data_IF_159629297998
#
_entry.id   IF_159629297998
#
_cell.length_a   1.000
_cell.length_b   1.000
_cell.length_c   1.000
_cell.angle_alpha   90.00
_cell.angle_beta   90.00
_cell.angle_gamma   90.00
#
_symmetry.space_group_name_H-M   'P 1'
#
loop_
_entity.id
_entity.type
_entity.pdbx_description
1 polymer ?
#
# COMPACT_ATOMS: atom_id res chain seq x y z
N UNK A 1 -69.38 -59.24 -2.67
CA UNK A 1 -68.42 -58.54 -1.80
C UNK A 1 -67.89 -56.97 -2.34
N UNK A 2 -67.70 -56.04 -1.58
CA UNK A 2 -66.81 -54.57 -1.16
C UNK A 2 -66.33 -54.06 -2.84
N UNK A 3 -66.96 -53.30 -2.87
CA UNK A 3 -66.40 -51.82 -2.90
C UNK A 3 -65.39 -51.11 -3.38
N UNK A 4 -65.06 -50.71 -4.61
CA UNK A 4 -64.44 -49.28 -4.73
C UNK A 4 -64.43 -48.51 -5.54
N UNK A 5 -64.79 -47.36 -5.01
CA UNK A 5 -64.61 -45.83 -5.43
C UNK A 5 -63.55 -44.74 -5.71
N UNK A 6 -63.26 -44.11 -6.64
CA UNK A 6 -61.94 -43.03 -6.45
C UNK A 6 -62.36 -42.50 -8.19
N UNK A 7 -63.14 -41.19 -7.92
CA UNK A 7 -62.25 -39.88 -7.96
C UNK A 7 -61.82 -39.45 -9.14
N UNK A 8 -62.89 -38.77 -10.14
CA UNK A 8 -62.32 -38.03 -10.96
C UNK A 8 -62.56 -36.40 -10.91
N UNK A 9 -61.74 -35.71 -11.32
CA UNK A 9 -61.31 -34.39 -11.30
C UNK A 9 -61.85 -33.50 -12.13
N UNK A 10 -61.93 -32.21 -11.88
CA UNK A 10 -62.13 -31.43 -13.49
C UNK A 10 -60.94 -30.37 -13.42
N UNK A 11 -60.78 -29.18 -13.75
CA UNK A 11 -60.81 -28.93 -15.46
C UNK A 11 -60.23 -27.52 -15.41
N UNK A 12 -59.76 -27.20 -16.58
CA UNK A 12 -58.50 -26.48 -16.98
C UNK A 12 -59.16 -25.36 -17.39
N UNK A 13 -59.00 -24.18 -16.84
CA UNK A 13 -59.69 -22.72 -17.80
C UNK A 13 -58.86 -21.63 -16.94
N UNK A 14 -58.31 -20.50 -18.52
CA UNK A 14 -57.14 -19.67 -18.66
C UNK A 14 -57.67 -18.79 -18.49
N UNK A 15 -57.48 -17.07 -19.07
CA UNK A 15 -57.35 -15.86 -18.07
C UNK A 15 -57.98 -14.93 -17.99
N UNK A 16 -57.91 -14.11 -17.05
CA UNK A 16 -58.36 -12.59 -17.75
C UNK A 16 -57.38 -11.57 -17.36
N UNK A 17 -57.38 -10.41 -17.99
CA UNK A 17 -55.98 -9.31 -18.27
C UNK A 17 -55.80 -8.44 -17.41
N UNK A 18 -55.02 -7.76 -17.89
CA UNK A 18 -54.35 -6.61 -17.70
C UNK A 18 -54.59 -5.82 -16.85
N UNK A 19 -54.28 -5.55 -15.23
CA UNK A 19 -54.39 -3.98 -15.02
C UNK A 19 -52.87 -3.31 -14.40
N UNK A 20 -52.84 -2.20 -14.43
CA UNK A 20 -51.75 -1.55 -14.03
C UNK A 20 -51.61 -1.15 -13.56
N UNK A 21 -50.52 -1.02 -12.22
CA UNK A 21 -50.36 -0.56 -11.45
C UNK A 21 -48.77 -0.34 -11.41
N UNK A 22 -48.89 0.58 -10.87
CA UNK A 22 -47.42 1.96 -10.55
C UNK A 22 -46.41 1.42 -9.75
N UNK A 23 -45.23 1.33 -9.89
CA UNK A 23 -44.54 0.35 -9.49
C UNK A 23 -43.66 1.62 -7.68
N UNK A 24 -43.86 1.25 -6.68
CA UNK A 24 -43.97 2.10 -5.79
C UNK A 24 -42.71 2.16 -5.29
N UNK A 25 -42.60 3.92 -5.01
CA UNK A 25 -41.68 5.02 -5.17
C UNK A 25 -40.67 3.82 -3.61
N UNK A 26 -39.35 4.20 -3.97
CA UNK A 26 -38.08 4.90 -3.18
C UNK A 26 -36.88 3.97 -2.70
N UNK A 27 -36.30 3.92 -3.59
CA UNK A 27 -34.85 2.84 -2.96
C UNK A 27 -34.18 4.08 -1.82
N UNK A 28 -34.66 2.82 -0.60
CA UNK A 28 -33.43 4.06 0.46
C UNK A 28 -32.54 4.30 -0.04
N UNK A 29 -32.11 5.86 0.39
CA UNK A 29 -31.19 6.64 0.20
C UNK A 29 -29.48 5.81 0.97
N UNK A 30 -28.46 6.13 0.19
CA UNK A 30 -27.28 5.37 0.17
C UNK A 30 -26.96 4.85 1.68
N UNK A 31 -27.02 3.69 2.26
CA UNK A 31 -26.38 3.26 3.56
C UNK A 31 -25.36 4.89 3.92
N UNK A 32 -25.57 5.35 5.07
CA UNK A 32 -25.25 5.88 5.63
C UNK A 32 -23.05 5.83 5.92
N UNK A 33 -22.47 6.38 5.40
CA UNK A 33 -20.80 6.07 5.13
C UNK A 33 -20.51 6.19 7.35
N UNK A 34 -20.69 5.02 7.58
CA UNK A 34 -20.43 4.48 8.59
C UNK A 34 -18.68 5.05 8.56
N UNK A 35 -18.54 6.10 9.84
CA UNK A 35 -17.26 6.82 10.03
C UNK A 35 -16.21 5.52 9.96
N UNK A 36 -15.31 5.62 8.96
CA UNK A 36 -14.00 4.33 9.58
C UNK A 36 -13.20 4.41 10.44
N UNK A 37 -13.52 4.28 11.80
CA UNK A 37 -13.38 3.94 13.15
C UNK A 37 -11.61 3.44 13.54
N UNK A 38 -10.84 4.00 14.21
CA UNK A 38 -9.42 4.00 13.39
C UNK A 38 -8.80 3.50 15.31
N UNK A 39 -8.14 2.19 15.87
CA UNK A 39 -7.74 2.11 17.06
C UNK A 39 -7.03 3.17 17.34
N UNK A 40 -7.10 4.00 18.07
CA UNK A 40 -6.24 4.32 19.68
C UNK A 40 -5.48 3.65 20.46
N UNK A 41 -4.32 3.24 20.51
CA UNK A 41 -3.78 2.98 21.25
C UNK A 41 -4.10 3.35 23.00
N UNK A 42 -3.67 2.15 23.76
CA UNK A 42 -4.13 2.87 25.36
C UNK A 42 -3.57 4.21 25.34
N UNK A 43 -4.28 5.11 25.58
CA UNK A 43 -4.30 6.18 26.05
C UNK A 43 -5.17 7.48 25.50
N UNK A 44 -5.15 8.80 25.61
CA UNK A 44 -5.51 10.01 25.20
C UNK A 44 -4.96 10.16 23.79
N UNK A 45 -6.69 9.49 22.93
CA UNK A 45 -5.88 9.58 21.11
C UNK A 45 -5.57 10.80 21.03
N UNK A 46 -4.64 10.51 19.76
CA UNK A 46 -4.14 11.86 19.33
C UNK A 46 -5.37 13.35 18.85
N UNK A 47 -5.42 14.01 18.74
CA UNK A 47 -6.04 15.26 18.52
C UNK A 47 -5.75 15.12 16.96
N UNK A 48 -4.87 14.54 16.43
CA UNK A 48 -4.76 14.57 14.68
C UNK A 48 -4.13 13.38 14.15
N UNK A 49 -4.76 13.35 12.94
CA UNK A 49 -3.69 12.30 12.28
C UNK A 49 -2.80 12.46 11.89
N UNK A 50 -1.55 11.25 12.18
CA UNK A 50 -0.14 11.13 12.18
C UNK A 50 -0.34 10.98 10.63
N UNK A 51 -0.85 10.62 9.38
CA UNK A 51 -0.76 10.23 8.67
C UNK A 51 -1.04 11.73 7.20
N UNK A 52 -2.22 12.14 7.77
CA UNK A 52 -2.84 12.75 6.73
C UNK A 52 -2.90 14.16 7.29
N UNK A 53 -2.75 14.76 8.91
CA UNK A 53 -2.63 15.62 9.87
C UNK A 53 -4.37 16.27 10.43
N UNK A 54 -5.56 15.46 9.73
CA UNK A 54 -6.22 16.03 9.54
C UNK A 54 -7.20 15.44 11.34
N UNK A 55 -7.85 16.34 11.78
CA UNK A 55 -8.51 16.57 13.39
C UNK A 55 -9.24 15.23 13.29
N UNK A 56 -9.00 14.42 14.39
CA UNK A 56 -9.51 12.97 14.79
C UNK A 56 -10.55 13.52 16.14
N UNK A 57 -12.05 12.57 16.37
CA UNK A 57 -12.33 13.12 17.56
C UNK A 57 -13.11 11.33 17.74
N UNK A 58 -13.15 11.42 19.22
CA UNK A 58 -13.19 10.57 19.65
C UNK A 58 -14.96 9.37 19.34
N UNK A 59 -14.86 8.03 18.99
CA UNK A 59 -16.19 7.54 18.60
C UNK A 59 -16.78 7.43 19.84
N UNK A 60 -18.08 7.82 20.11
CA UNK A 60 -19.09 7.49 21.18
C UNK A 60 -19.26 6.16 20.98
N UNK A 61 -19.66 5.56 22.64
CA UNK A 61 -19.96 4.43 22.69
C UNK A 61 -18.23 2.78 22.70
N UNK A 62 -17.19 3.77 21.97
CA UNK A 62 -16.12 3.07 21.51
C UNK A 62 -14.64 3.44 22.15
N UNK A 63 -14.76 3.06 23.31
CA UNK A 63 -13.60 3.75 24.22
C UNK A 63 -12.20 3.70 23.21
N UNK A 64 -11.17 4.72 23.57
CA UNK A 64 -9.77 4.42 22.53
C UNK A 64 -10.07 4.21 21.05
N UNK A 65 -11.27 4.40 20.32
CA UNK A 65 -11.44 4.77 19.00
C UNK A 65 -11.67 6.14 18.60
N UNK A 66 -11.18 6.40 17.76
CA UNK A 66 -11.41 7.66 17.13
C UNK A 66 -11.73 7.64 15.44
N UNK A 67 -11.92 8.96 14.90
CA UNK A 67 -12.85 8.86 13.53
C UNK A 67 -12.23 10.82 13.01
N UNK A 68 -11.95 10.72 12.02
CA UNK A 68 -11.70 12.20 11.23
C UNK A 68 -12.91 12.60 11.77
N UNK A 69 -13.17 13.92 12.24
CA UNK A 69 -14.36 14.94 12.30
C UNK A 69 -14.11 15.32 11.32
N UNK A 70 -13.54 15.43 9.86
CA UNK A 70 -13.96 15.72 8.41
C UNK A 70 -14.03 14.56 7.70
N UNK A 71 -15.30 14.23 6.28
CA UNK A 71 -15.51 13.71 5.86
C UNK A 71 -14.80 13.35 4.96
N UNK A 72 -14.30 14.29 4.40
CA UNK A 72 -12.88 14.92 3.12
C UNK A 72 -11.81 14.34 3.74
N UNK A 73 -11.24 14.91 5.07
CA UNK A 73 -9.83 14.21 5.08
C UNK A 73 -10.39 12.52 5.47
N UNK A 74 -11.46 11.89 5.74
CA UNK A 74 -11.28 10.52 6.08
C UNK A 74 -11.50 9.89 4.84
N UNK A 75 -11.91 10.46 3.87
CA UNK A 75 -12.07 10.27 2.32
C UNK A 75 -10.61 10.03 1.66
N UNK A 76 -9.76 11.06 1.92
CA UNK A 76 -8.38 11.02 1.54
C UNK A 76 -7.27 10.50 2.41
N UNK A 77 -7.87 10.02 3.22
CA UNK A 77 -6.55 9.63 4.26
C UNK A 77 -6.34 7.84 3.73
N UNK A 78 -4.81 7.60 4.30
CA UNK A 78 -4.51 6.19 3.45
C UNK A 78 -5.41 4.99 5.13
N UNK A 79 -5.98 5.54 5.73
CA UNK A 79 -5.96 4.73 6.59
C UNK A 79 -7.37 4.66 6.84
N UNK A 80 -8.25 5.06 6.41
CA UNK A 80 -10.22 5.58 6.65
C UNK A 80 -11.10 5.77 5.39
N UNK A 81 -9.97 5.88 3.99
CA UNK A 81 -10.44 5.38 2.84
C UNK A 81 -11.11 4.26 2.92
N UNK A 82 -12.29 4.72 2.27
CA UNK A 82 -13.13 3.72 1.60
C UNK A 82 -13.40 3.05 0.19
N UNK A 83 -12.59 4.41 -0.26
CA UNK A 83 -12.57 3.88 -2.00
C UNK A 83 -11.03 3.60 -2.17
N UNK A 84 -10.47 3.81 -3.22
CA UNK A 84 -9.07 3.10 -3.61
C UNK A 84 -8.01 4.15 -2.82
N UNK A 85 -7.04 3.80 -2.67
CA UNK A 85 -5.89 4.87 -2.16
C UNK A 85 -5.56 5.23 -2.64
N UNK A 86 -4.84 6.83 -2.10
CA UNK A 86 -4.40 8.06 -2.84
C UNK A 86 -3.83 7.70 -3.76
N UNK A 87 -3.31 8.56 -4.29
CA UNK A 87 -2.06 8.54 -5.57
C UNK A 87 -1.09 8.39 -5.00
N UNK A 88 0.42 7.52 -5.91
CA UNK A 88 1.20 7.37 -5.01
C UNK A 88 2.02 8.76 -5.19
N UNK A 89 3.29 8.48 -4.60
CA UNK A 89 4.30 9.37 -4.85
C UNK A 89 4.64 10.69 -5.53
N UNK A 90 3.99 11.66 -5.81
CA UNK A 90 4.36 12.47 -7.06
C UNK A 90 5.66 12.99 -7.10
N UNK A 91 6.37 12.72 -8.29
CA UNK A 91 7.40 12.59 -8.97
C UNK A 91 7.30 13.73 -10.47
N UNK A 92 7.33 14.77 -10.10
CA UNK A 92 6.93 16.07 -11.03
C UNK A 92 8.47 16.52 -11.41
N UNK A 93 9.51 16.04 -11.20
CA UNK A 93 11.05 16.49 -11.67
C UNK A 93 10.82 16.87 -13.06
N UNK A 94 12.08 18.08 -13.10
CA UNK A 94 12.21 18.31 -14.52
C UNK A 94 12.69 16.95 -15.57
N UNK A 95 12.88 17.15 -16.69
CA UNK A 95 14.08 16.29 -17.26
C UNK A 95 14.77 16.92 -17.63
N UNK A 96 16.08 16.85 -16.71
CA UNK A 96 17.17 17.30 -17.01
C UNK A 96 17.78 15.51 -16.78
N UNK A 97 18.63 15.55 -18.14
CA UNK A 97 19.12 14.61 -18.27
C UNK A 97 20.41 13.90 -17.96
N UNK A 98 21.14 15.49 -17.76
CA UNK A 98 22.91 15.37 -16.85
C UNK A 98 22.61 14.86 -15.65
N UNK A 99 21.78 16.24 -15.17
CA UNK A 99 21.20 15.53 -13.24
C UNK A 99 20.83 13.94 -13.52
N UNK A 100 19.61 13.88 -14.04
CA UNK A 100 19.78 12.40 -14.41
C UNK A 100 20.45 10.92 -14.37
N UNK A 101 21.43 11.23 -15.17
CA UNK A 101 22.44 10.52 -15.57
C UNK A 101 23.75 10.43 -14.32
N UNK A 102 24.22 11.39 -14.05
CA UNK A 102 25.25 11.13 -12.97
C UNK A 102 24.34 10.89 -11.78
N UNK A 103 22.77 11.00 -11.06
CA UNK A 103 22.20 10.77 -9.76
C UNK A 103 22.17 9.00 -10.22
N UNK A 104 21.82 8.56 -11.53
CA UNK A 104 21.56 7.45 -11.49
C UNK A 104 22.87 7.08 -11.13
N UNK A 105 24.28 7.22 -11.82
CA UNK A 105 25.36 6.46 -11.84
C UNK A 105 25.61 6.31 -9.80
N UNK A 106 25.75 7.24 -9.82
CA UNK A 106 25.56 7.73 -8.36
C UNK A 106 24.83 6.81 -7.66
N UNK A 107 23.90 6.34 -7.91
CA UNK A 107 23.02 5.20 -7.20
C UNK A 107 23.35 3.73 -7.86
N UNK A 108 23.57 3.71 -8.55
CA UNK A 108 24.05 2.50 -8.98
C UNK A 108 25.44 2.29 -8.06
N UNK A 109 26.76 2.83 -7.81
CA UNK A 109 27.63 2.66 -7.18
C UNK A 109 27.24 2.32 -5.85
N UNK A 110 26.52 3.08 -5.34
CA UNK A 110 25.95 2.38 -4.04
C UNK A 110 24.52 1.46 -3.93
N UNK A 111 24.61 0.67 -4.99
CA UNK A 111 23.05 -0.12 -4.55
C UNK A 111 22.74 -0.68 -3.66
N UNK A 112 23.81 -1.85 -3.23
CA UNK A 112 23.79 -2.53 -2.09
C UNK A 112 23.70 -1.94 -0.96
N UNK A 113 24.03 -0.54 -0.43
CA UNK A 113 23.52 0.35 0.22
C UNK A 113 22.12 0.46 0.66
N UNK A 114 21.82 0.87 -0.29
CA UNK A 114 19.80 1.12 -0.50
C UNK A 114 19.18 0.09 -0.34
N UNK A 115 19.70 -1.14 -1.22
CA UNK A 115 19.29 -2.14 -1.07
C UNK A 115 19.19 -2.99 0.62
N UNK A 116 20.51 -2.32 1.15
CA UNK A 116 20.22 -3.45 2.52
C UNK A 116 19.55 -2.51 3.33
N UNK A 117 19.27 -1.45 3.12
CA UNK A 117 18.37 -0.24 4.21
C UNK A 117 17.07 -0.43 3.79
N UNK A 118 16.67 -0.60 2.44
CA UNK A 118 15.14 -1.20 2.32
C UNK A 118 14.93 -2.54 3.52
N UNK A 119 15.56 -3.67 3.19
CA UNK A 119 15.48 -4.75 3.71
C UNK A 119 15.88 -5.09 5.11
N UNK A 120 16.61 -3.72 5.85
CA UNK A 120 16.24 -3.61 6.93
C UNK A 120 15.20 -3.18 7.36
N UNK A 121 14.48 -1.90 6.65
CA UNK A 121 12.96 -1.61 7.06
C UNK A 121 11.74 -2.95 6.84
N UNK A 122 12.40 -3.61 5.51
CA UNK A 122 11.09 -5.04 5.51
C UNK A 122 12.05 -5.63 4.49
N UNK A 123 12.53 -6.89 5.41
CA UNK A 123 13.16 -7.65 5.13
C UNK A 123 12.34 -8.93 3.98
N UNK A 124 11.48 -8.96 3.63
CA UNK A 124 10.77 -9.38 2.74
C UNK A 124 10.94 -8.78 1.73
N UNK A 125 11.60 -7.76 1.41
CA UNK A 125 11.99 -7.13 0.12
C UNK A 125 13.18 -7.63 -0.67
N UNK A 126 12.61 -7.94 -1.78
CA UNK A 126 13.36 -9.00 -2.84
C UNK A 126 13.71 -8.23 -3.93
N UNK A 127 15.25 -8.82 -4.39
CA UNK A 127 16.26 -7.48 -5.66
C UNK A 127 15.11 -7.84 -6.65
N UNK A 128 14.43 -8.51 -7.01
CA UNK A 128 13.43 -8.41 -8.33
C UNK A 128 12.17 -7.37 -8.18
N UNK A 129 11.64 -7.03 -6.75
CA UNK A 129 10.64 -5.88 -6.75
C UNK A 129 11.60 -4.56 -6.82
N UNK A 130 12.97 -4.59 -5.92
CA UNK A 130 14.21 -3.80 -6.20
C UNK A 130 14.47 -3.05 -7.88
N UNK A 131 14.57 -3.86 -8.35
CA UNK A 131 14.76 -3.40 -9.79
C UNK A 131 13.87 -3.27 -10.72
N UNK A 132 12.43 -3.74 -10.20
CA UNK A 132 11.03 -3.20 -10.96
C UNK A 132 11.01 -1.75 -10.03
N UNK A 133 11.08 -1.92 -9.01
CA UNK A 133 10.64 -0.17 -8.44
C UNK A 133 11.98 0.82 -8.82
N UNK A 134 13.34 0.43 -9.05
CA UNK A 134 13.96 1.42 -9.77
C UNK A 134 13.68 1.18 -11.52
N UNK A 135 13.62 0.57 -12.21
CA UNK A 135 12.53 0.54 -13.10
C UNK A 135 11.45 1.74 -13.77
N UNK A 136 10.35 2.11 -12.59
CA UNK A 136 9.83 2.82 -12.05
C UNK A 136 10.44 3.81 -12.27
N UNK A 137 10.94 4.26 -11.39
CA UNK A 137 11.72 5.50 -10.87
C UNK A 137 12.24 6.00 -12.00
N UNK A 138 12.95 5.25 -13.12
CA UNK A 138 13.66 5.75 -14.34
C UNK A 138 12.59 6.11 -15.17
N UNK A 139 11.43 5.22 -15.07
CA UNK A 139 10.51 6.28 -16.10
C UNK A 139 9.79 7.33 -15.53
N UNK A 140 9.57 7.24 -14.42
CA UNK A 140 9.37 8.79 -12.91
C UNK A 140 10.44 9.82 -13.58
N UNK A 141 11.09 9.49 -13.90
CA UNK A 141 12.26 10.66 -13.76
C UNK A 141 12.45 10.91 -12.85
N UNK A 142 13.21 10.21 -11.49
CA UNK A 142 13.08 10.19 -10.13
C UNK A 142 14.74 10.76 -10.11
N UNK A 143 15.59 10.38 -11.32
CA UNK A 143 16.83 10.91 -11.12
C UNK A 143 17.35 12.59 -11.32
N UNK A 144 16.07 13.18 -12.05
CA UNK A 144 16.36 14.35 -12.63
C UNK A 144 16.14 15.57 -11.50
N UNK A 145 15.88 14.59 -10.17
CA UNK A 145 15.60 16.08 -9.25
C UNK A 145 17.36 16.30 -8.68
N UNK A 146 17.24 17.42 -8.70
CA UNK A 146 18.93 18.29 -8.49
C UNK A 146 19.19 17.63 -6.95
N UNK A 147 18.07 17.87 -5.82
CA UNK A 147 18.50 17.65 -4.55
C UNK A 147 18.12 16.69 -4.44
N UNK A 148 18.04 15.70 -5.23
CA UNK A 148 18.06 13.99 -4.60
C UNK A 148 19.10 13.64 -4.03
N UNK A 149 18.99 13.31 -2.34
CA UNK A 149 19.55 12.76 -1.48
C UNK A 149 19.60 11.39 -1.23
N UNK A 150 20.77 10.65 -1.28
CA UNK A 150 20.81 8.77 -0.79
C UNK A 150 20.09 9.00 0.62
N UNK A 151 20.81 9.71 1.43
CA UNK A 151 20.02 9.01 2.33
C UNK A 151 18.33 9.40 2.82
N UNK A 152 17.48 9.29 1.90
CA UNK A 152 15.89 9.22 1.37
C UNK A 152 15.52 8.56 0.64
N UNK A 153 16.68 7.56 -0.31
CA UNK A 153 15.83 6.95 -1.47
C UNK A 153 15.47 5.70 -1.28
N UNK A 154 16.25 4.76 0.54
CA UNK A 154 15.48 3.59 0.54
C UNK A 154 14.17 4.23 0.93
N UNK A 155 13.85 5.43 1.62
CA UNK A 155 12.35 5.39 1.74
C UNK A 155 11.63 5.64 0.69
N UNK A 156 12.23 6.46 -0.36
CA UNK A 156 11.39 6.77 -2.16
C UNK A 156 11.12 5.21 -2.40
N UNK A 157 11.89 4.62 -2.23
CA UNK A 157 11.85 3.18 -3.14
C UNK A 157 10.70 2.24 -2.31
N UNK A 158 11.11 2.48 -1.10
CA UNK A 158 9.81 1.72 0.05
C UNK A 158 8.29 2.79 -0.40
N UNK A 159 7.92 3.43 -0.61
CA UNK A 159 7.37 4.13 -0.78
C UNK A 159 6.41 4.19 -2.34
N UNK A 160 7.46 3.93 -3.45
CA UNK A 160 7.32 3.44 -4.92
C UNK A 160 7.39 2.43 -5.36
N UNK A 161 7.83 1.50 -4.31
CA UNK A 161 7.28 -0.13 -4.10
C UNK A 161 5.12 -0.55 -4.67
N UNK A 162 4.74 0.35 -3.77
CA UNK A 162 3.33 0.58 -3.44
C UNK A 162 2.72 -0.59 -3.05
N UNK A 163 1.75 -1.48 -3.51
CA UNK A 163 0.99 -2.56 -2.86
C UNK A 163 2.27 -3.57 -2.94
N UNK A 164 2.58 -4.02 -1.14
CA UNK A 164 3.58 -5.47 -1.38
C UNK A 164 2.52 -6.43 -1.04
N UNK A 165 2.05 -8.11 -1.23
CA UNK A 165 1.22 -9.02 -1.04
C UNK A 165 2.18 -9.53 -0.60
N UNK A 166 2.40 -9.92 1.16
CA UNK A 166 3.14 -10.96 1.81
C UNK A 166 2.16 -12.45 1.75
N UNK A 167 2.57 -13.57 1.38
CA UNK A 167 1.45 -15.07 0.94
C UNK A 167 1.57 -15.84 2.48
N UNK A 168 0.04 -16.17 2.47
CA UNK A 168 0.50 -17.28 3.92
C UNK A 168 1.53 -17.58 3.73
N UNK A 169 1.97 -18.16 5.08
CA UNK A 169 3.25 -19.25 4.97
C UNK A 169 2.69 -21.21 4.24
N UNK A 170 1.38 -20.62 4.31
CA UNK A 170 1.38 -22.23 3.55
C UNK A 170 1.50 -22.07 2.24
N UNK A 171 0.94 -20.91 1.18
CA UNK A 171 1.36 -20.73 0.30
C UNK A 171 2.70 -20.27 -0.28
N UNK A 172 3.35 -19.91 0.78
CA UNK A 172 5.50 -19.82 1.21
C UNK A 172 5.69 -21.34 1.19
N UNK A 173 5.40 -22.08 1.59
CA UNK A 173 5.69 -23.59 2.01
C UNK A 173 5.56 -23.90 0.58
N UNK A 174 4.56 -24.13 -0.22
CA UNK A 174 4.25 -24.40 -1.26
C UNK A 174 4.86 -24.31 -2.58
N UNK A 175 5.37 -22.78 -2.53
CA UNK A 175 6.13 -22.10 -3.65
C UNK A 175 7.34 -22.48 -3.30
N UNK A 176 7.74 -22.78 -1.90
CA UNK A 176 9.55 -23.23 -2.07
C UNK A 176 9.72 -24.77 -1.74
N UNK A 177 7.91 -25.66 -1.98
CA UNK A 177 8.01 -26.79 -1.71
C UNK A 177 8.44 -27.28 -0.21
N UNK A 178 8.13 -27.17 0.61
CA UNK A 178 8.49 -27.48 1.72
C UNK A 178 7.05 -27.64 2.64
N UNK A 179 6.84 -28.65 3.80
CA UNK A 179 5.61 -29.07 4.24
C UNK A 179 5.34 -27.14 4.57
N UNK A 180 3.51 -27.54 4.77
CA UNK A 180 3.05 -26.48 5.28
C UNK A 180 2.92 -26.28 6.09
N UNK A 181 3.30 -25.11 7.95
CA UNK A 181 3.04 -24.78 9.50
C UNK A 181 1.67 -25.50 9.39
N UNK A 182 1.66 -26.03 10.71
CA UNK A 182 0.22 -26.41 10.77
C UNK A 182 -1.09 -25.59 11.68
N UNK A 183 -0.73 -24.25 11.20
CA UNK A 183 -1.31 -23.24 11.80
C UNK A 183 -0.69 -21.60 10.92
N UNK A 184 -1.35 -21.52 9.82
CA UNK A 184 -1.10 -20.54 8.88
C UNK A 184 -1.71 -19.52 9.86
N UNK A 185 -0.75 -17.61 9.32
CA UNK A 185 -1.04 -16.88 9.28
C UNK A 185 -1.69 -16.26 7.64
N UNK A 186 -2.57 -15.53 8.07
CA UNK A 186 -3.50 -15.15 6.49
C UNK A 186 -2.88 -14.29 5.67
N UNK A 187 -2.50 -13.97 4.39
CA UNK A 187 -2.23 -13.13 3.75
C UNK A 187 -2.44 -11.77 3.83
N UNK A 188 -1.44 -10.85 4.20
CA UNK A 188 -0.99 -9.35 4.35
C UNK A 188 -0.77 -8.71 3.08
N UNK A 189 -0.79 -7.26 3.39
CA UNK A 189 -0.70 -6.52 2.37
C UNK A 189 0.14 -5.78 2.91
N UNK A 190 1.53 -5.09 2.20
CA UNK A 190 2.37 -3.86 3.02
C UNK A 190 2.03 -2.57 2.29
N UNK A 191 2.06 -1.69 2.34
CA UNK A 191 2.63 0.04 1.88
C UNK A 191 2.82 0.77 2.33
N UNK A 192 4.03 1.52 1.85
CA UNK A 192 5.09 2.98 2.57
C UNK A 192 4.02 4.09 2.21
N UNK A 193 4.28 4.84 3.26
CA UNK A 193 3.44 5.63 2.91
C UNK A 193 4.48 7.23 3.77
N UNK A 194 4.77 8.42 3.55
CA UNK A 194 5.07 9.54 3.98
C UNK A 194 3.64 9.87 4.43
N UNK A 195 3.86 11.03 5.44
CA UNK A 195 2.40 12.21 6.12
C UNK A 195 2.46 13.28 5.09
N UNK A 196 1.36 13.45 5.04
CA UNK A 196 0.84 14.96 4.17
C UNK A 196 2.01 15.88 4.35
N UNK A 197 2.47 16.11 4.76
CA UNK A 197 3.70 17.23 4.61
C UNK A 197 4.33 17.05 3.37
N UNK A 198 4.18 15.72 2.70
CA UNK A 198 4.77 15.12 1.39
C UNK A 198 4.06 15.34 0.37
N UNK A 199 3.92 15.81 -1.06
CA UNK A 199 3.22 16.22 -1.84
C UNK A 199 3.83 16.09 -2.93
N UNK A 200 4.96 15.78 -2.79
CA UNK A 200 6.37 16.01 -4.30
C UNK A 200 7.05 15.23 -3.55
N UNK A 201 8.11 14.59 -4.24
CA UNK A 201 9.40 13.66 -3.77
C UNK A 201 10.02 15.16 -3.68
N UNK A 202 10.33 16.49 -4.03
CA UNK A 202 10.80 17.42 -3.97
C UNK A 202 10.91 18.13 -2.50
N UNK A 203 9.63 17.74 -1.89
CA UNK A 203 9.37 18.13 -0.71
C UNK A 203 10.13 17.49 0.50
N UNK A 204 10.90 16.33 0.57
CA UNK A 204 11.56 15.11 1.58
C UNK A 204 12.80 16.17 1.44
N UNK A 205 13.38 16.10 0.37
CA UNK A 205 14.84 17.35 0.11
C UNK A 205 14.78 18.63 1.16
N UNK A 206 13.60 19.40 0.66
CA UNK A 206 13.30 20.96 1.06
C UNK A 206 12.89 21.58 2.78
N UNK A 207 12.23 19.89 3.02
CA UNK A 207 12.14 20.06 4.55
C UNK A 207 13.26 19.92 5.47
N UNK A 208 14.30 20.00 5.50
CA UNK A 208 15.51 20.35 6.42
C UNK A 208 15.58 19.14 7.39
N UNK A 209 15.60 19.48 8.16
CA UNK A 209 15.44 18.84 9.57
C UNK A 209 14.50 18.39 10.26
N UNK A 210 13.22 18.80 9.67
CA UNK A 210 11.62 18.30 9.72
C UNK A 210 11.47 17.01 8.87
N UNK A 211 12.45 15.88 8.89
CA UNK A 211 12.60 14.75 7.70
C UNK A 211 10.87 14.31 7.50
N UNK A 212 9.97 14.67 6.03
CA UNK A 212 8.94 13.83 6.19
C UNK A 212 9.21 12.47 7.52
N UNK A 213 7.90 11.83 8.25
CA UNK A 213 7.74 10.74 8.47
C UNK A 213 7.23 9.82 7.42
N UNK A 214 8.42 8.77 7.66
CA UNK A 214 7.58 7.27 6.63
C UNK A 214 6.72 6.47 7.56
N UNK A 215 5.89 5.81 7.21
CA UNK A 215 4.69 5.02 7.77
C UNK A 215 5.20 3.34 7.13
N UNK A 216 5.04 2.72 7.71
CA UNK A 216 4.07 1.73 7.53
C UNK A 216 2.56 0.92 7.65
N UNK A 217 1.89 0.74 6.60
CA UNK A 217 0.56 0.23 7.16
C UNK A 217 0.52 -1.14 6.37
N UNK A 218 -0.25 -1.98 7.33
CA UNK A 218 -0.37 -3.52 6.98
C UNK A 218 -2.16 -3.40 7.25
N UNK A 219 -2.24 -4.19 5.92
CA UNK A 219 -3.76 -4.22 4.86
C UNK A 219 -4.22 -6.16 5.46
N UNK A 220 -5.02 -6.83 5.80
CA UNK A 220 -5.31 -8.02 4.94
C UNK A 220 -5.68 -7.99 3.73
N UNK A 221 -6.33 -9.56 3.41
CA UNK A 221 -6.63 -9.71 1.93
C UNK A 221 -7.81 -8.76 1.96
N UNK A 222 -7.43 -8.36 0.51
CA UNK A 222 -8.90 -7.33 0.09
C UNK A 222 -10.04 -8.02 -0.41
N UNK A 223 -11.24 -8.30 -0.01
CA UNK A 223 -12.32 -9.35 -0.85
C UNK A 223 -12.91 -8.48 -1.75
N UNK A 224 -13.36 -7.29 -2.16
CA UNK A 224 -13.95 -6.52 -3.05
C UNK A 224 -13.31 -5.58 -4.08
N UNK A 225 -12.06 -5.66 -3.77
CA UNK A 225 -10.96 -4.78 -4.58
C UNK A 225 -10.21 -5.59 -5.13
N UNK A 226 -9.62 -5.24 -6.22
CA UNK A 226 -8.33 -5.75 -5.92
C UNK A 226 -6.86 -5.43 -5.49
N UNK A 227 -7.44 -3.96 -4.79
CA UNK A 227 -6.49 -4.00 -3.76
C UNK A 227 -6.59 -3.35 -2.26
N UNK A 228 -5.83 -3.72 -0.96
CA UNK A 228 -6.65 -2.95 -0.32
C UNK A 228 -7.11 -1.27 0.07
N UNK A 229 -8.58 -1.14 0.91
CA UNK A 229 -8.56 0.02 1.06
C UNK A 229 -8.25 0.49 3.01
N UNK A 230 -8.83 1.49 3.43
CA UNK A 230 -9.12 1.85 4.92
C UNK A 230 -9.33 0.81 5.82
N UNK A 231 -10.91 0.26 5.03
CA UNK A 231 -11.02 -1.33 5.56
C UNK A 231 -10.24 -2.43 5.81
N UNK A 232 -9.35 -2.38 5.38
CA UNK A 232 -8.73 -3.33 5.51
C UNK A 232 -7.03 -3.40 6.49
N UNK A 233 -7.27 -1.98 6.92
CA UNK A 233 -6.20 -1.40 7.41
C UNK A 233 -5.89 -2.68 8.89
N UNK A 234 -5.36 -3.17 9.04
CA UNK A 234 -4.91 -3.83 10.29
C UNK A 234 -3.55 -3.28 11.20
N UNK A 235 -2.79 -2.92 10.93
CA UNK A 235 -1.65 -2.25 11.76
C UNK A 235 -1.09 -1.06 11.01
N UNK A 236 -0.18 -0.45 11.59
CA UNK A 236 0.42 0.90 11.01
C UNK A 236 1.61 0.60 12.09
N UNK A 237 2.82 1.72 11.11
CA UNK A 237 4.36 1.93 12.09
C UNK A 237 4.74 2.94 11.37
N UNK A 238 5.08 4.43 12.34
CA UNK A 238 5.58 5.11 12.12
C UNK A 238 7.29 4.25 11.95
N UNK A 239 8.09 4.32 11.00
CA UNK A 239 9.41 3.94 10.31
C UNK A 239 10.64 5.31 10.92
N UNK A 240 11.41 5.45 12.14
CA UNK A 240 12.47 5.90 12.21
C UNK A 240 13.85 5.80 12.08
N UNK A 241 14.53 6.35 12.14
CA UNK A 241 16.37 5.84 11.53
C UNK A 241 16.48 5.46 10.48
N UNK A 242 15.87 5.80 9.00
CA UNK A 242 16.25 5.38 8.22
C UNK A 242 17.52 6.28 7.66
N UNK A 243 17.69 7.66 7.65
CA UNK A 243 18.42 8.71 7.48
C UNK A 243 20.08 8.19 8.28
N UNK A 244 19.04 8.30 9.64
CA UNK A 244 20.98 8.10 10.40
C UNK A 244 21.18 6.39 9.92
N UNK A 245 20.10 5.88 9.62
CA UNK A 245 21.25 4.38 9.55
C UNK A 245 21.80 4.33 8.06
N UNK A 246 21.68 5.17 7.32
CA UNK A 246 22.59 5.35 6.02
C UNK A 246 23.74 5.98 6.25
N UNK A 247 23.42 6.97 7.50
CA UNK A 247 24.93 7.60 7.64
C UNK A 247 26.13 6.76 8.71
N UNK A 248 25.12 6.12 9.68
CA UNK A 248 25.90 4.71 10.62
C UNK A 248 26.50 3.79 9.27
N UNK A 249 26.01 3.72 8.07
CA UNK A 249 26.22 2.42 7.85
C UNK A 249 27.57 2.50 6.99
N UNK A 250 27.87 3.67 7.46
CA UNK A 250 29.80 4.02 6.54
C UNK A 250 30.80 2.21 7.81
N UNK A 251 30.14 1.96 8.54
CA UNK A 251 31.40 1.66 9.77
C UNK A 251 30.47 0.06 10.38
N UNK A 252 28.95 -0.51 9.85
CA UNK A 252 28.17 -1.75 10.23
C UNK A 252 28.50 -2.67 9.37
N UNK A 253 28.39 -3.93 9.92
CA UNK A 253 28.16 -4.99 8.86
C UNK A 253 26.95 -5.08 8.48
N UNK A 254 26.79 -4.95 7.36
CA UNK A 254 25.67 -5.13 6.21
C UNK A 254 25.11 -6.33 5.91
N UNK A 255 23.45 -5.94 5.74
CA UNK A 255 23.06 -7.68 5.18
C UNK A 255 24.10 -8.79 4.07
N UNK A 256 23.90 -9.45 4.54
CA UNK A 256 24.56 -10.46 3.23
C UNK A 256 23.83 -10.33 1.66
N UNK A 257 24.63 -9.35 1.07
CA UNK A 257 23.90 -9.13 -0.32
C UNK A 257 24.79 -10.78 -0.67
N UNK A 258 24.25 -11.55 -1.44
CA UNK A 258 24.23 -12.79 -2.15
C UNK A 258 24.95 -12.53 -3.34
N UNK A 259 25.41 -13.73 -3.74
CA UNK A 259 25.86 -13.77 -4.93
C UNK A 259 24.62 -13.83 -6.33
N UNK A 260 23.59 -14.38 -5.92
CA UNK A 260 22.44 -14.64 -6.95
C UNK A 260 21.93 -13.02 -7.18
N UNK A 261 21.58 -12.08 -5.83
CA UNK A 261 20.99 -10.64 -5.68
C UNK A 261 21.80 -9.40 -6.61
N UNK A 262 23.58 -10.04 -6.17
CA UNK A 262 24.31 -8.99 -7.43
C UNK A 262 24.32 -9.42 -8.81
N UNK A 263 24.04 -10.74 -9.14
CA UNK A 263 23.99 -11.13 -10.40
C UNK A 263 22.54 -10.31 -11.38
N UNK A 264 21.62 -10.71 -10.47
CA UNK A 264 20.45 -9.90 -10.42
C UNK A 264 20.41 -8.52 -11.13
N UNK A 265 21.15 -7.86 -9.86
CA UNK A 265 21.07 -6.40 -10.03
C UNK A 265 21.98 -5.79 -11.30
N UNK A 266 23.11 -6.47 -11.60
CA UNK A 266 24.04 -5.91 -12.62
C UNK A 266 23.27 -6.99 -14.37
N UNK A 267 22.58 -7.73 -14.31
CA UNK A 267 21.90 -7.89 -15.56
C UNK A 267 20.55 -7.07 -15.66
N UNK A 268 20.15 -6.15 -14.50
CA UNK A 268 19.18 -5.07 -15.01
C UNK A 268 20.22 -3.91 -15.18
N UNK A 269 20.68 -3.50 -15.03
CA UNK A 269 22.01 -2.31 -14.90
C UNK A 269 22.35 -2.82 -16.33
N UNK A 270 23.04 -3.70 -16.86
CA UNK A 270 23.10 -3.67 -18.20
C UNK A 270 21.82 -3.98 -19.54
N UNK A 271 20.73 -4.37 -19.01
CA UNK A 271 19.23 -3.95 -19.83
C UNK A 271 18.85 -2.73 -19.94
N UNK A 272 18.90 -1.63 -19.36
CA UNK A 272 18.89 -0.50 -18.73
C UNK A 272 19.92 0.44 -19.81
N UNK A 273 21.25 0.30 -19.84
CA UNK A 273 22.31 0.84 -20.60
C UNK A 273 22.04 0.79 -21.75
N UNK A 274 21.48 -0.27 -22.48
CA UNK A 274 20.73 -0.92 -23.61
C UNK A 274 19.84 -0.36 -24.15
N UNK A 275 19.00 0.78 -23.75
CA UNK A 275 17.97 0.67 -23.71
C UNK A 275 17.72 2.92 -24.31
N UNK A 276 18.87 3.26 -23.77
CA UNK A 276 19.06 4.28 -24.14
C UNK A 276 19.45 4.52 -25.63
N UNK A 277 18.75 5.67 -26.65
CA UNK A 277 19.15 5.44 -27.45
C UNK A 277 20.30 6.70 -27.19
N UNK A 278 20.83 6.57 -27.94
CA UNK A 278 22.48 8.07 -28.19
C UNK A 278 21.57 9.32 -28.89
#
# INVERSE_FOLDING_TARGET
>A
MTVIRTASTPEEAAPPARGQQHPPAGQPPARVAATVAWPGGPGTPPSHCPLCFGTLEPMPGMPGRVRHRSARCSAQCVLTTRQYQPDELAIRGGRDAQASARQRERFVAHWERHYALVRRVWPAFTIARFTAVLACADVQALWSYPSLRDDDLAAVLLVLAGFMRVPAPQEQAEQDGRDPPAAGAAVRWVRFWFDASVRDAADLWTAGADAPRLFRVDYREPQATPFPTGAQVVAWQQIGGVRDAWAQQQDARRPAIGPAERAAFARFVARSARREPT
#
